data_IF_989934016238
#
_entry.id   IF_989934016238
#
_cell.length_a   1.000
_cell.length_b   1.000
_cell.length_c   1.000
_cell.angle_alpha   90.00
_cell.angle_beta   90.00
_cell.angle_gamma   90.00
#
_symmetry.space_group_name_H-M   'P 1'
#
loop_
_entity.id
_entity.type
_entity.pdbx_description
1 polymer ?
#
# COMPACT_ATOMS: atom_id res chain seq x y z
N UNK A 1 0.91 25.86 18.41
CA UNK A 1 1.04 25.18 19.71
C UNK A 1 -0.13 24.50 20.41
N UNK A 2 -0.08 23.36 20.31
CA UNK A 2 -0.68 21.65 21.19
C UNK A 2 -0.57 22.29 22.54
N UNK A 3 -1.34 21.70 23.59
CA UNK A 3 -1.12 21.90 25.09
C UNK A 3 -0.40 20.98 25.76
N UNK A 4 0.40 20.51 24.55
CA UNK A 4 1.86 19.31 25.33
C UNK A 4 3.23 20.06 25.20
N UNK A 5 2.93 21.87 24.60
CA UNK A 5 4.19 22.50 24.81
C UNK A 5 5.04 22.56 23.27
N UNK A 6 4.72 20.98 22.44
CA UNK A 6 5.74 20.94 21.50
C UNK A 6 5.19 21.48 20.15
N UNK A 7 6.24 21.85 18.84
CA UNK A 7 6.13 22.42 18.12
C UNK A 7 5.75 21.11 16.88
N UNK A 8 4.64 21.25 16.21
CA UNK A 8 4.60 20.05 15.35
C UNK A 8 4.03 20.93 13.64
N UNK A 9 4.54 19.96 12.92
CA UNK A 9 4.42 20.44 11.46
C UNK A 9 3.03 19.94 11.01
N UNK A 10 2.94 20.48 9.12
CA UNK A 10 1.82 20.29 8.95
C UNK A 10 1.61 19.20 8.67
N UNK A 11 2.08 17.95 8.55
CA UNK A 11 1.67 16.94 8.83
C UNK A 11 1.84 16.06 10.31
N UNK A 12 1.66 16.57 11.38
CA UNK A 12 1.09 16.51 12.58
C UNK A 12 2.65 15.88 13.20
N UNK A 13 4.26 15.91 12.66
CA UNK A 13 5.45 15.17 13.33
C UNK A 13 5.77 16.32 14.05
N UNK A 14 6.50 16.02 15.17
CA UNK A 14 7.33 16.79 16.24
C UNK A 14 8.30 17.84 15.47
N UNK A 15 8.57 18.91 15.34
CA UNK A 15 9.80 19.42 14.73
C UNK A 15 10.69 19.52 15.42
N UNK A 16 10.99 19.31 16.94
CA UNK A 16 12.11 18.85 17.60
C UNK A 16 12.48 17.90 17.20
N UNK A 17 11.99 16.38 16.75
CA UNK A 17 12.37 15.37 16.48
C UNK A 17 13.22 14.86 15.52
N UNK A 18 12.81 16.35 14.03
CA UNK A 18 13.08 16.31 12.63
C UNK A 18 14.58 15.85 12.18
N UNK A 19 15.59 16.16 13.18
CA UNK A 19 17.06 16.24 13.03
C UNK A 19 17.33 15.59 14.16
N UNK A 20 17.18 14.92 14.88
CA UNK A 20 17.30 14.44 16.58
C UNK A 20 18.11 12.80 15.82
N UNK A 21 19.44 12.36 16.09
CA UNK A 21 20.00 11.40 15.48
C UNK A 21 19.71 9.91 16.22
N UNK A 22 18.63 10.21 16.97
CA UNK A 22 18.61 8.84 17.98
C UNK A 22 17.12 8.60 17.47
N UNK A 23 16.36 9.50 16.91
CA UNK A 23 15.17 9.05 16.55
C UNK A 23 15.76 8.33 15.18
N UNK A 24 15.29 7.24 14.98
CA UNK A 24 15.08 6.25 13.65
C UNK A 24 14.01 7.25 12.67
N UNK A 25 14.32 7.86 11.92
CA UNK A 25 13.77 8.41 10.89
C UNK A 25 13.75 6.97 10.36
N UNK A 26 12.68 6.20 10.41
CA UNK A 26 12.20 5.25 9.37
C UNK A 26 12.17 6.35 8.22
N UNK A 27 13.67 5.49 7.41
CA UNK A 27 13.47 5.81 5.71
C UNK A 27 12.24 6.00 5.15
N UNK A 28 11.80 8.13 4.94
CA UNK A 28 10.72 8.33 4.82
C UNK A 28 10.19 6.55 4.28
N UNK A 29 8.49 6.46 4.55
CA UNK A 29 8.03 4.98 3.70
C UNK A 29 7.55 5.56 2.42
N UNK A 30 8.52 6.38 1.50
CA UNK A 30 8.84 5.94 0.28
C UNK A 30 8.71 3.87 0.43
N UNK A 31 7.93 3.23 0.51
CA UNK A 31 6.59 2.55 -0.43
C UNK A 31 7.20 3.02 -1.69
N UNK A 32 8.43 1.93 -2.22
CA UNK A 32 8.78 2.46 -3.11
C UNK A 32 7.70 2.53 -4.43
N UNK A 33 7.92 3.75 -4.72
CA UNK A 33 6.60 4.51 -5.71
C UNK A 33 6.37 2.83 -6.41
N UNK A 34 5.13 2.22 -6.19
CA UNK A 34 4.68 0.58 -6.69
C UNK A 34 4.32 1.20 -8.24
N UNK A 35 4.91 0.52 -9.29
CA UNK A 35 4.81 1.10 -10.38
C UNK A 35 3.33 0.22 -10.82
N UNK A 36 1.98 1.20 -10.61
CA UNK A 36 0.98 0.33 -10.50
C UNK A 36 0.66 0.43 -11.80
N UNK A 37 -0.31 -0.92 -12.25
CA UNK A 37 -1.16 -1.09 -13.03
C UNK A 37 -1.93 -0.93 -13.31
N UNK A 38 -3.03 -0.19 -13.56
CA UNK A 38 -4.15 0.19 -13.73
C UNK A 38 -4.93 -0.54 -14.32
N UNK A 39 -5.89 -1.27 -14.27
CA UNK A 39 -6.45 -2.79 -14.82
C UNK A 39 -7.55 -1.94 -15.53
N UNK A 40 -7.27 -2.46 -16.80
CA UNK A 40 -8.80 -2.50 -17.81
C UNK A 40 -10.34 -3.25 -17.06
N UNK A 41 -10.91 -2.62 -17.71
CA UNK A 41 -12.39 -3.05 -17.70
C UNK A 41 -12.82 -5.00 -17.67
N UNK A 42 -11.89 -5.35 -18.53
CA UNK A 42 -11.93 -7.03 -18.14
C UNK A 42 -11.08 -7.64 -17.45
N UNK A 43 -9.55 -6.89 -17.32
CA UNK A 43 -8.86 -7.09 -16.47
C UNK A 43 -9.62 -7.37 -14.45
N UNK A 44 -10.51 -5.92 -14.83
CA UNK A 44 -10.74 -5.57 -13.52
C UNK A 44 -11.90 -6.89 -13.03
N UNK A 45 -12.73 -7.27 -14.13
CA UNK A 45 -13.70 -8.30 -14.03
C UNK A 45 -13.14 -9.97 -13.93
N UNK A 46 -11.91 -10.05 -14.56
CA UNK A 46 -11.18 -10.98 -13.90
C UNK A 46 -10.34 -11.51 -12.62
N UNK A 47 -10.27 -10.33 -12.30
CA UNK A 47 -10.03 -10.12 -10.75
C UNK A 47 -10.76 -10.46 -10.00
N UNK A 48 -12.22 -9.63 -10.00
CA UNK A 48 -13.63 -10.19 -9.47
C UNK A 48 -14.40 -11.00 -9.13
N UNK A 49 -13.96 -11.90 -10.45
CA UNK A 49 -14.44 -13.14 -10.77
C UNK A 49 -13.45 -14.48 -9.79
N UNK A 50 -12.32 -13.52 -9.85
CA UNK A 50 -11.21 -14.53 -9.01
C UNK A 50 -10.65 -15.60 -10.13
N UNK A 51 -10.70 -15.27 -11.92
CA UNK A 51 -9.98 -16.17 -12.74
C UNK A 51 -8.55 -15.49 -12.77
N UNK A 52 -8.08 -14.19 -12.42
CA UNK A 52 -7.03 -13.65 -12.52
C UNK A 52 -6.61 -13.34 -10.53
N UNK A 53 -5.43 -13.90 -10.18
CA UNK A 53 -5.45 -13.44 -8.71
C UNK A 53 -4.85 -11.92 -8.42
N UNK A 54 -5.05 -11.61 -6.97
CA UNK A 54 -4.55 -10.26 -6.78
C UNK A 54 -3.01 -10.15 -7.17
N UNK A 55 -2.55 -9.40 -7.52
CA UNK A 55 -1.29 -8.72 -7.54
C UNK A 55 -1.17 -7.64 -6.81
N UNK A 56 0.20 -7.35 -6.04
CA UNK A 56 0.16 -5.93 -5.64
C UNK A 56 0.96 -4.83 -6.57
N UNK A 57 0.98 -5.06 -7.80
CA UNK A 57 1.26 -4.31 -8.48
C UNK A 57 -0.22 -3.42 -9.44
N UNK A 58 -1.58 -4.25 -8.60
CA UNK A 58 -2.38 -4.00 -9.66
C UNK A 58 -3.35 -2.60 -8.88
N UNK A 59 -3.94 -1.88 -9.80
CA UNK A 59 -4.90 -0.48 -9.27
C UNK A 59 -6.18 -0.65 -9.76
N UNK A 60 -7.28 -0.57 -8.81
CA UNK A 60 -8.38 -0.49 -10.02
C UNK A 60 -9.11 0.90 -10.07
N UNK A 61 -9.29 1.64 -11.31
CA UNK A 61 -9.51 2.39 -11.62
C UNK A 61 -11.23 3.08 -11.28
N UNK A 62 -11.45 3.74 -10.86
CA UNK A 62 -12.73 4.53 -10.08
C UNK A 62 -13.82 4.48 -11.04
N UNK A 63 -13.28 5.13 -12.31
CA UNK A 63 -14.28 5.09 -13.39
C UNK A 63 -14.57 3.71 -14.35
N UNK A 64 -13.59 2.31 -14.34
CA UNK A 64 -14.10 1.32 -14.41
C UNK A 64 -15.06 0.76 -13.47
N UNK A 65 -14.94 0.63 -12.49
CA UNK A 65 -15.52 0.41 -10.93
C UNK A 65 -17.08 0.78 -11.30
N UNK A 66 -16.98 2.21 -11.49
CA UNK A 66 -18.65 2.75 -11.70
C UNK A 66 -19.17 2.10 -12.55
N UNK A 67 -18.80 1.76 -14.11
CA UNK A 67 -18.95 1.11 -15.51
C UNK A 67 -19.38 0.24 -14.60
N UNK A 68 -18.58 -0.90 -14.48
CA UNK A 68 -18.86 -2.31 -13.59
C UNK A 68 -20.27 -2.42 -12.85
N UNK A 69 -19.86 -1.30 -11.48
CA UNK A 69 -21.69 -1.58 -10.98
C UNK A 69 -22.49 -0.78 -11.21
N UNK A 70 -22.79 0.00 -12.93
CA UNK A 70 -23.66 -0.08 -13.19
C UNK A 70 -24.12 -0.94 -14.25
N UNK A 71 -23.34 -1.50 -15.16
CA UNK A 71 -23.31 -2.50 -15.60
C UNK A 71 -23.74 -3.91 -15.43
N UNK A 72 -23.56 -3.88 -14.47
CA UNK A 72 -24.05 -5.27 -13.23
C UNK A 72 -23.82 -6.20 -14.05
N UNK A 73 -22.64 -6.49 -14.25
CA UNK A 73 -21.69 -8.07 -15.70
C UNK A 73 -22.18 -9.04 -14.34
N UNK A 74 -22.25 -10.11 -14.68
CA UNK A 74 -22.57 -11.42 -14.18
C UNK A 74 -21.23 -11.88 -13.58
N UNK A 75 -20.75 -12.00 -12.65
CA UNK A 75 -19.63 -12.30 -11.56
C UNK A 75 -20.41 -13.73 -10.97
N UNK A 76 -19.05 -14.37 -10.93
CA UNK A 76 -19.44 -15.91 -10.71
C UNK A 76 -19.38 -16.16 -9.02
N UNK A 77 -19.58 -14.59 -8.29
CA UNK A 77 -19.84 -14.54 -6.97
C UNK A 77 -21.41 -14.34 -6.78
N UNK A 78 -21.73 -15.08 -5.74
CA UNK A 78 -23.29 -14.62 -5.16
C UNK A 78 -23.23 -13.18 -4.16
N UNK A 79 -22.15 -12.47 -4.75
CA UNK A 79 -21.81 -11.34 -3.50
C UNK A 79 -22.15 -10.12 -3.93
N UNK A 80 -22.30 -8.94 -3.04
CA UNK A 80 -23.12 -7.74 -4.07
C UNK A 80 -21.32 -7.12 -4.12
N UNK A 81 -21.22 -6.47 -5.70
CA UNK A 81 -20.51 -6.37 -6.34
C UNK A 81 -19.75 -5.00 -5.50
N UNK A 82 -20.06 -4.24 -4.47
CA UNK A 82 -19.00 -3.50 -4.08
C UNK A 82 -18.39 -3.82 -2.55
N UNK A 83 -19.10 -4.87 -2.74
CA UNK A 83 -18.26 -5.85 -1.34
C UNK A 83 -17.77 -6.37 -1.64
N UNK A 84 -17.21 -7.32 -2.89
CA UNK A 84 -16.38 -7.85 -3.83
C UNK A 84 -15.06 -6.65 -4.16
N UNK A 85 -15.63 -5.54 -4.34
CA UNK A 85 -15.07 -4.84 -5.05
C UNK A 85 -13.69 -3.92 -3.90
N UNK A 86 -14.95 -4.03 -2.84
CA UNK A 86 -13.47 -3.44 -1.60
C UNK A 86 -12.82 -4.57 -1.47
N UNK A 87 -12.98 -6.24 -0.95
CA UNK A 87 -12.30 -7.29 -1.12
C UNK A 87 -11.41 -7.48 -1.52
N UNK A 88 -11.66 -7.29 -3.27
CA UNK A 88 -9.89 -7.14 -3.43
C UNK A 88 -8.99 -5.96 -3.73
N UNK A 89 -9.92 -4.99 -3.35
CA UNK A 89 -8.89 -3.88 -3.43
C UNK A 89 -7.73 -4.01 -1.87
N UNK A 90 -8.49 -4.60 -0.71
CA UNK A 90 -8.55 -5.03 0.73
C UNK A 90 -7.37 -5.85 0.47
N UNK A 91 -7.53 -7.18 -0.18
CA UNK A 91 -6.43 -8.06 -0.95
C UNK A 91 -4.98 -8.10 -1.73
N UNK A 92 -5.20 -6.45 -2.49
CA UNK A 92 -3.98 -5.65 -3.57
C UNK A 92 -3.27 -5.22 -2.42
N UNK A 93 -3.89 -4.56 -1.64
CA UNK A 93 -3.06 -3.37 -0.25
C UNK A 93 -2.65 -4.57 0.76
N UNK A 94 -3.45 -6.21 1.12
CA UNK A 94 -2.12 -6.47 2.27
C UNK A 94 -1.27 -7.18 1.22
N UNK A 95 -1.74 -7.77 0.36
CA UNK A 95 -0.58 -8.27 -1.00
C UNK A 95 0.50 -7.14 -0.82
N UNK A 96 0.42 -5.82 -0.89
CA UNK A 96 1.87 -5.15 -1.05
C UNK A 96 2.63 -5.02 0.24
N UNK A 97 1.80 -4.97 1.36
CA UNK A 97 2.28 -4.93 2.52
C UNK A 97 3.07 -5.92 2.77
N UNK A 98 2.91 -7.02 2.51
CA UNK A 98 3.61 -8.37 2.66
C UNK A 98 4.54 -8.52 2.09
N UNK A 99 4.54 -7.72 1.09
CA UNK A 99 6.13 -7.34 0.01
C UNK A 99 6.89 -6.28 0.55
N UNK A 100 6.49 -5.52 1.37
CA UNK A 100 7.08 -4.39 1.42
C UNK A 100 7.75 -4.89 2.54
N UNK A 101 7.21 -5.87 3.66
CA UNK A 101 7.65 -6.41 5.05
C UNK A 101 8.50 -7.32 4.47
N UNK A 102 8.56 -8.39 3.88
CA UNK A 102 9.35 -9.25 3.63
C UNK A 102 11.14 -8.36 2.97
N UNK A 103 10.56 -7.46 2.16
CA UNK A 103 11.74 -6.62 1.66
C UNK A 103 12.50 -5.63 2.30
N UNK A 104 11.77 -5.68 3.79
CA UNK A 104 12.48 -4.50 4.53
C UNK A 104 13.62 -5.36 5.38
N UNK A 105 14.76 -4.87 4.88
CA UNK A 105 15.44 -5.26 5.85
C UNK A 105 16.13 -4.97 7.06
N UNK A 106 16.06 -5.18 7.64
CA UNK A 106 16.47 -4.07 9.16
C UNK A 106 18.01 -4.11 9.16
N UNK A 107 18.49 -3.28 9.05
CA UNK A 107 20.06 -2.78 8.90
C UNK A 107 20.25 -2.90 10.34
N UNK A 108 20.55 -3.71 10.85
CA UNK A 108 21.08 -3.97 12.17
C UNK A 108 22.80 -3.62 12.09
N UNK A 109 22.55 -2.07 13.21
CA UNK A 109 24.02 -1.77 13.70
C UNK A 109 25.34 -2.19 13.50
N UNK A 110 25.09 -4.12 13.64
CA UNK A 110 26.58 -4.80 13.73
C UNK A 110 26.36 -5.26 12.80
N UNK A 111 26.64 -4.62 11.67
CA UNK A 111 27.27 -5.03 10.46
C UNK A 111 28.65 -4.23 9.87
N UNK A 112 29.00 -3.40 10.99
CA UNK A 112 30.38 -2.70 10.43
C UNK A 112 31.17 -3.33 11.34
N UNK A 113 31.67 -4.64 11.40
CA UNK A 113 32.62 -5.11 11.90
C UNK A 113 33.54 -6.30 11.17
N UNK A 114 34.85 -6.19 10.60
CA UNK A 114 35.49 -7.16 9.46
C UNK A 114 35.13 -6.46 8.05
N UNK A 115 36.17 -5.80 7.69
CA UNK A 115 36.46 -6.13 6.92
C UNK A 115 37.87 -4.34 6.82
N UNK A 116 38.88 -5.24 7.24
CA UNK A 116 40.51 -4.86 6.73
C UNK A 116 41.17 -5.01 7.50
N UNK A 117 41.96 -6.60 7.37
CA UNK A 117 43.27 -6.80 7.63
C UNK A 117 44.38 -5.93 7.65
#
# INVERSE_FOLDING_TARGET
>A
MTEDGYKYDEDGFREDLKNDPNVLHQPDADRTSWKLKVLSYDETIDVLNGDTKVQPEFKFSDEVLDKIVKEKPELKSDEDIKNLIKDKDQQILLARYNEDQANNQTISPDSEAQDKE
#
